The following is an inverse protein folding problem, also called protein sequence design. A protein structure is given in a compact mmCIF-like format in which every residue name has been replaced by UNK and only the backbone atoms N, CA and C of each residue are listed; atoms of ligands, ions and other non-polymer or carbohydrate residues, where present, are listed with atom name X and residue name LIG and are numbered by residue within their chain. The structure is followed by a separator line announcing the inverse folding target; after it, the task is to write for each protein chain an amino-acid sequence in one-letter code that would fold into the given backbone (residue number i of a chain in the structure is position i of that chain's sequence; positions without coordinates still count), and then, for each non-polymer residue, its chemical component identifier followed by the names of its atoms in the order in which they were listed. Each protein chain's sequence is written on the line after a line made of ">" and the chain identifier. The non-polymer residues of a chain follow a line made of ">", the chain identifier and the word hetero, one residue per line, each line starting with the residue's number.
data_IF_038847270549
#
_entry.id   IF_038847270549
#
_cell.length_a   1.000
_cell.length_b   1.000
_cell.length_c   1.000
_cell.angle_alpha   90.00
_cell.angle_beta   90.00
_cell.angle_gamma   90.00
#
_symmetry.space_group_name_H-M   'P 1'
#
loop_
_entity.id
_entity.type
_entity.pdbx_description
1 polymer ?
#
# COMPACT_ATOMS: atom_id res chain seq x y z
N UNK A 1 -33.26 -15.15 2.31
CA UNK A 1 -31.66 -15.48 2.62
C UNK A 1 -31.05 -15.26 1.14
N UNK A 2 -31.55 -13.89 0.47
CA UNK A 2 -30.65 -13.99 -1.16
C UNK A 2 -29.92 -12.91 -0.82
N UNK A 3 -30.52 -11.55 0.06
CA UNK A 3 -30.26 -10.81 0.24
C UNK A 3 -28.87 -10.22 0.71
N UNK A 4 -28.98 -11.09 2.06
CA UNK A 4 -27.65 -10.86 2.97
C UNK A 4 -26.21 -11.12 2.11
N UNK A 5 -26.35 -12.64 1.30
CA UNK A 5 -24.96 -12.65 0.70
C UNK A 5 -24.51 -11.84 -0.15
N UNK A 6 -25.58 -11.06 -1.19
CA UNK A 6 -24.64 -10.06 -1.83
C UNK A 6 -24.38 -9.30 -1.03
N UNK A 7 -24.80 -8.71 0.19
CA UNK A 7 -24.28 -7.36 0.84
C UNK A 7 -22.85 -8.34 1.45
N UNK A 8 -22.66 -9.24 1.62
CA UNK A 8 -21.39 -9.72 1.71
C UNK A 8 -20.06 -10.24 0.84
N UNK A 9 -21.14 -10.50 -0.14
CA UNK A 9 -19.54 -10.72 -0.94
C UNK A 9 -18.97 -8.86 -1.94
N UNK A 10 -20.52 -7.95 -1.45
CA UNK A 10 -19.60 -6.66 -1.92
C UNK A 10 -18.23 -6.07 -0.84
N UNK A 11 -18.68 -6.54 0.57
CA UNK A 11 -18.01 -5.98 1.69
C UNK A 11 -16.87 -6.75 1.42
N UNK A 12 -16.64 -8.44 1.61
CA UNK A 12 -15.73 -9.04 1.25
C UNK A 12 -14.78 -8.07 -0.22
N UNK A 13 -15.76 -8.01 -1.36
CA UNK A 13 -14.49 -7.20 -2.15
C UNK A 13 -14.26 -6.43 -2.14
N UNK A 14 -15.03 -5.38 -1.48
CA UNK A 14 -14.73 -3.79 -0.93
C UNK A 14 -13.12 -3.60 0.48
N UNK A 15 -13.60 -4.96 1.29
CA UNK A 15 -12.09 -5.38 2.42
C UNK A 15 -11.44 -6.26 1.97
N UNK A 16 -11.01 -7.17 1.22
CA UNK A 16 -10.05 -8.04 0.64
C UNK A 16 -9.21 -7.34 -0.54
N UNK A 17 -9.99 -6.33 -1.05
CA UNK A 17 -8.74 -5.47 -2.13
C UNK A 17 -7.70 -4.56 -1.10
N UNK A 18 -7.16 -5.24 -0.30
CA UNK A 18 -5.77 -4.73 0.52
C UNK A 18 -5.68 -3.37 1.23
N UNK A 19 -6.50 -2.92 1.54
CA UNK A 19 -6.53 -1.37 2.24
C UNK A 19 -5.86 -1.58 3.12
N UNK A 20 -4.03 -2.11 3.19
CA UNK A 20 -3.34 -1.33 3.82
C UNK A 20 -3.36 0.25 2.53
N UNK A 21 -4.07 1.27 3.40
CA UNK A 21 -4.73 2.51 3.08
C UNK A 21 -2.96 3.26 2.11
N UNK A 22 -3.09 4.02 1.21
CA UNK A 22 -1.98 4.89 0.83
C UNK A 22 -1.50 6.21 1.96
N UNK A 23 -2.63 5.64 3.00
CA UNK A 23 -2.35 6.36 4.77
C UNK A 23 -1.14 5.56 5.64
N UNK A 24 -1.29 3.87 5.10
CA UNK A 24 -0.19 3.42 5.85
C UNK A 24 1.21 3.42 5.04
N UNK A 25 1.45 3.98 3.88
CA UNK A 25 3.07 4.39 2.98
C UNK A 25 2.88 6.19 3.11
N UNK A 26 2.10 7.11 3.36
CA UNK A 26 2.38 8.08 3.55
C UNK A 26 2.92 8.96 5.03
N UNK A 27 2.16 7.66 6.22
CA UNK A 27 2.77 7.75 7.32
C UNK A 27 4.46 7.70 7.70
N UNK A 28 5.16 6.89 6.72
CA UNK A 28 6.35 6.54 6.89
C UNK A 28 7.33 7.20 5.54
N UNK A 29 6.79 8.65 5.66
CA UNK A 29 7.41 9.06 4.77
C UNK A 29 7.25 8.62 3.23
N UNK A 30 6.63 7.64 2.83
CA UNK A 30 6.71 6.62 1.90
C UNK A 30 5.64 7.86 1.13
N UNK A 31 6.08 7.40 -0.40
CA UNK A 31 4.96 7.73 -1.30
C UNK A 31 4.29 6.48 -2.60
N UNK A 32 3.08 6.71 -2.93
CA UNK A 32 2.68 5.55 -3.44
C UNK A 32 3.24 6.79 -5.03
N UNK A 33 3.63 5.45 -5.71
CA UNK A 33 3.88 5.51 -7.15
C UNK A 33 3.39 4.53 -7.80
N UNK A 34 3.04 4.72 -9.69
CA UNK A 34 2.43 3.64 -10.19
C UNK A 34 3.61 3.11 -10.98
N UNK A 35 3.66 1.73 -10.79
CA UNK A 35 4.16 0.67 -11.92
C UNK A 35 6.03 0.47 -11.13
N UNK A 36 7.22 1.74 -10.79
CA UNK A 36 7.88 1.79 -10.22
C UNK A 36 8.61 2.87 -9.41
N UNK A 37 9.28 2.48 -8.27
CA UNK A 37 10.02 3.62 -7.91
C UNK A 37 10.99 4.78 -8.14
N UNK A 38 11.07 5.42 -7.67
CA UNK A 38 12.24 6.38 -8.36
C UNK A 38 13.85 6.11 -7.74
N UNK A 39 14.77 6.68 -8.52
CA UNK A 39 16.01 6.42 -7.90
C UNK A 39 16.24 7.27 -6.71
N UNK A 40 17.10 6.15 -5.77
CA UNK A 40 16.72 6.65 -4.50
C UNK A 40 15.45 6.65 -3.28
N UNK A 41 14.82 5.86 -3.84
CA UNK A 41 13.89 5.40 -2.98
C UNK A 41 13.66 3.44 -3.18
N UNK A 42 13.40 2.69 -2.65
CA UNK A 42 12.84 1.23 -2.34
C UNK A 42 11.72 1.04 -2.17
N UNK A 43 11.21 -0.31 -2.79
CA UNK A 43 10.01 -1.00 -2.82
C UNK A 43 10.04 -1.37 -1.10
N UNK A 44 8.54 -0.76 -0.46
CA UNK A 44 8.40 -1.12 0.70
C UNK A 44 7.15 -2.22 1.10
N UNK A 45 6.17 -1.89 0.38
CA UNK A 45 4.88 -2.21 -0.04
C UNK A 45 4.23 -1.96 -1.01
N UNK A 46 3.03 -2.55 -1.26
CA UNK A 46 2.08 -2.03 -2.12
C UNK A 46 1.24 -1.48 -1.30
N UNK A 47 0.93 -0.12 -2.24
CA UNK A 47 -0.72 0.23 -1.59
C UNK A 47 -1.53 0.37 -2.68
N UNK A 48 -1.55 -0.72 -3.45
CA UNK A 48 -2.61 -1.56 -4.52
C UNK A 48 -1.91 -2.71 -5.13
N UNK A 49 -2.00 -3.78 -5.15
CA UNK A 49 -1.57 -4.66 -5.12
C UNK A 49 -1.78 -5.11 -6.64
N UNK A 50 -1.00 -5.30 -7.99
CA UNK A 50 0.31 -5.27 -8.06
C UNK A 50 0.98 -4.01 -8.64
N UNK A 51 -0.22 -2.92 -8.48
CA UNK A 51 0.43 -1.83 -9.61
C UNK A 51 0.58 -0.80 -8.75
N UNK A 52 0.27 -0.56 -7.82
CA UNK A 52 0.85 0.94 -6.96
C UNK A 52 1.86 0.16 -5.97
N UNK A 53 3.26 0.59 -6.37
CA UNK A 53 4.30 0.52 -4.97
C UNK A 53 4.18 1.77 -3.95
N UNK A 54 4.65 1.52 -2.85
CA UNK A 54 5.17 1.93 -1.59
C UNK A 54 6.30 1.93 -1.88
N UNK A 55 6.95 3.86 -2.30
CA UNK A 55 8.44 3.96 -2.58
C UNK A 55 8.13 4.42 -1.27
N UNK A 56 9.83 4.32 -0.71
CA UNK A 56 10.15 4.55 0.57
C UNK A 56 11.63 5.39 0.13
N UNK A 57 11.85 6.45 0.79
CA UNK A 57 13.40 7.15 0.38
C UNK A 57 13.86 6.08 1.51
N UNK A 58 15.38 6.20 0.57
CA UNK A 58 16.34 5.55 1.53
C UNK A 58 16.95 6.43 2.48
N UNK A 59 16.29 5.87 3.54
CA UNK A 59 17.02 6.85 5.10
C UNK A 59 18.20 6.58 5.34
N UNK A 60 19.04 7.52 4.65
CA UNK A 60 20.49 7.31 5.21
C UNK A 60 20.43 7.57 7.01
N UNK A 61 19.82 6.55 7.77
CA UNK A 61 19.81 6.73 8.76
C UNK A 61 21.23 6.63 9.34
N UNK A 62 21.96 7.54 9.65
CA UNK A 62 23.11 7.48 9.99
C UNK A 62 23.33 6.07 11.11
N UNK A 63 23.69 4.49 10.82
CA UNK A 63 23.78 3.59 11.82
C UNK A 63 24.89 4.24 13.04
N UNK A 64 24.07 4.95 14.17
CA UNK A 64 25.25 5.29 15.24
C UNK A 64 25.42 3.81 15.71
N UNK A 65 27.04 3.63 15.45
CA UNK A 65 27.96 3.09 15.98
C UNK A 65 27.81 2.68 17.19
#
# INVERSE_FOLDING_TARGET
>A
MGNLCVVFIFISLLAHGSTQGPDSCNHDRGLCRMGKCIFGEYLAKYCFKPIILCCKPLSLTPTKT
#
